data_IF_272548156541
#
_entry.id   IF_272548156541
#
_cell.length_a   1.000
_cell.length_b   1.000
_cell.length_c   1.000
_cell.angle_alpha   90.00
_cell.angle_beta   90.00
_cell.angle_gamma   90.00
#
_symmetry.space_group_name_H-M   'P 1'
#
loop_
_entity.id
_entity.type
_entity.pdbx_description
1 polymer ?
#
# COMPACT_ATOMS: atom_id res chain seq x y z
N UNK A 1 12.40 1.99 -16.97
CA UNK A 1 12.59 1.29 -15.81
C UNK A 1 11.15 0.54 -15.40
N UNK A 2 11.08 -0.96 -14.95
CA UNK A 2 9.64 -1.56 -14.99
C UNK A 2 9.43 -1.22 -13.46
N UNK A 3 8.44 -1.35 -13.35
CA UNK A 3 7.37 -1.19 -11.54
C UNK A 3 7.96 -2.18 -11.25
N UNK A 4 8.51 -2.60 -9.91
CA UNK A 4 8.35 -3.72 -9.17
C UNK A 4 6.75 -4.25 -8.15
N UNK A 5 6.41 -5.50 -8.28
CA UNK A 5 5.86 -6.19 -7.78
C UNK A 5 5.63 -5.06 -6.02
N UNK A 6 6.72 -4.77 -5.62
CA UNK A 6 6.68 -3.95 -4.12
C UNK A 6 6.16 -2.74 -4.40
N UNK A 7 6.79 -1.65 -5.18
CA UNK A 7 6.39 -0.60 -6.02
C UNK A 7 4.60 -0.29 -6.44
N UNK A 8 3.93 -1.34 -7.03
CA UNK A 8 2.71 -1.36 -6.97
C UNK A 8 2.40 -1.60 -5.91
N UNK A 9 2.32 -2.72 -4.82
CA UNK A 9 1.51 -2.75 -4.11
C UNK A 9 1.92 -1.33 -3.24
N UNK A 10 2.96 -0.45 -2.84
CA UNK A 10 3.27 0.31 -1.65
C UNK A 10 2.28 1.07 -2.48
N UNK A 11 2.32 1.45 -3.85
CA UNK A 11 1.59 2.48 -4.14
C UNK A 11 -0.03 2.43 -4.05
N UNK A 12 -0.59 1.10 -3.85
CA UNK A 12 -1.96 0.75 -4.11
C UNK A 12 -2.44 1.13 -2.02
N UNK A 13 -1.72 0.64 -2.06
CA UNK A 13 -2.05 1.24 -0.14
C UNK A 13 -2.01 2.51 0.11
N UNK A 14 -0.86 3.45 -0.31
CA UNK A 14 -0.87 4.52 0.08
C UNK A 14 -1.98 5.28 -0.87
N UNK A 15 -3.02 4.46 -1.77
CA UNK A 15 -3.89 5.27 -2.47
C UNK A 15 -5.39 4.88 -2.32
N UNK A 16 -5.04 3.83 -1.61
CA UNK A 16 -6.11 3.47 -0.53
C UNK A 16 -6.25 4.12 0.84
N UNK A 17 -5.58 4.16 1.48
CA UNK A 17 -5.53 5.10 2.44
C UNK A 17 -5.97 6.79 2.49
N UNK A 18 -5.20 6.98 1.52
CA UNK A 18 -5.31 8.23 0.73
C UNK A 18 -6.66 8.69 0.59
N UNK A 19 -7.34 7.82 -0.23
CA UNK A 19 -8.97 7.58 -0.25
C UNK A 19 -9.79 7.46 0.90
N UNK A 20 -9.32 6.89 2.30
CA UNK A 20 -9.90 6.85 2.96
C UNK A 20 -10.42 5.54 3.82
N UNK A 21 -9.84 4.60 2.81
CA UNK A 21 -9.70 2.92 2.51
C UNK A 21 -8.82 2.91 3.94
N UNK A 22 -8.91 2.25 5.21
CA UNK A 22 -8.11 1.51 5.84
C UNK A 22 -8.25 0.00 6.50
N UNK A 23 -9.46 -0.60 5.80
CA UNK A 23 -9.49 -1.92 5.90
C UNK A 23 -8.54 -3.19 5.24
N UNK A 24 -6.94 -2.65 4.96
CA UNK A 24 -6.41 -3.40 3.92
C UNK A 24 -5.83 -4.83 4.55
N UNK A 25 -6.03 -5.80 3.83
CA UNK A 25 -5.35 -7.06 4.09
C UNK A 25 -4.39 -7.68 2.97
N UNK A 26 -3.94 -8.78 3.19
CA UNK A 26 -3.28 -9.30 2.45
C UNK A 26 -3.63 -10.05 1.33
N UNK A 27 -5.33 -10.61 1.55
CA UNK A 27 -5.82 -11.26 0.96
C UNK A 27 -6.36 -10.19 -0.27
N UNK A 28 -6.69 -8.53 0.13
CA UNK A 28 -7.28 -7.69 -0.73
C UNK A 28 -5.90 -8.02 -1.93
N UNK A 29 -5.12 -8.17 -1.86
CA UNK A 29 -3.43 -8.22 -2.89
C UNK A 29 -3.44 -9.68 -2.85
N UNK A 30 -4.12 -10.62 -2.78
CA UNK A 30 -3.43 -12.22 -3.06
C UNK A 30 -2.36 -12.58 -2.92
N UNK A 31 -1.92 -12.25 -2.16
CA UNK A 31 -0.39 -11.98 -1.39
C UNK A 31 -0.03 -12.79 0.21
N UNK A 32 0.87 -13.17 0.16
CA UNK A 32 1.27 -14.31 1.60
C UNK A 32 1.44 -12.84 2.66
N UNK A 33 0.87 -13.43 3.93
CA UNK A 33 1.13 -12.54 4.67
C UNK A 33 2.45 -11.97 5.05
N UNK A 34 3.44 -12.41 5.24
CA UNK A 34 4.91 -11.98 5.42
C UNK A 34 5.21 -10.56 4.31
N UNK A 35 5.07 -10.85 3.34
CA UNK A 35 5.22 -9.82 2.53
C UNK A 35 4.50 -8.76 2.41
N UNK A 36 3.68 -8.92 2.42
CA UNK A 36 2.23 -7.62 3.29
C UNK A 36 2.95 -6.92 4.34
N UNK A 37 3.21 -7.58 5.39
CA UNK A 37 3.85 -7.47 6.82
C UNK A 37 5.22 -6.34 5.79
N UNK A 38 6.25 -6.91 5.36
CA UNK A 38 7.23 -6.64 5.06
C UNK A 38 7.41 -5.09 4.43
N UNK A 39 6.28 -4.87 3.55
CA UNK A 39 5.68 -3.83 2.42
C UNK A 39 5.58 -2.71 3.66
N UNK A 40 4.31 -3.16 4.76
CA UNK A 40 3.95 -2.14 5.72
C UNK A 40 4.87 -1.35 6.63
N UNK A 41 5.89 -2.47 6.77
CA UNK A 41 7.16 -1.71 7.91
C UNK A 41 8.08 -0.44 6.84
N UNK A 42 7.62 -1.07 5.68
CA UNK A 42 8.86 -0.35 4.33
C UNK A 42 7.86 1.05 4.51
N UNK A 43 6.67 0.90 4.35
CA UNK A 43 5.73 2.22 4.15
C UNK A 43 5.76 2.94 5.40
N UNK A 44 6.15 2.68 6.55
CA UNK A 44 6.09 3.00 8.05
C UNK A 44 7.63 3.50 8.02
N UNK A 45 8.79 2.93 8.01
CA UNK A 45 9.97 3.54 8.11
C UNK A 45 10.80 4.44 7.20
N UNK A 46 10.37 4.11 5.93
CA UNK A 46 10.12 5.39 4.75
C UNK A 46 8.55 6.51 5.00
N UNK A 47 8.46 6.48 5.98
CA UNK A 47 7.53 7.66 6.95
C UNK A 47 6.84 8.28 5.43
N UNK A 48 5.86 6.86 4.57
CA UNK A 48 5.19 7.27 3.41
C UNK A 48 3.69 7.55 3.79
N UNK A 49 3.44 6.49 5.33
CA UNK A 49 2.36 6.80 5.77
C UNK A 49 2.67 7.03 7.48
N UNK A 50 1.99 7.75 7.90
CA UNK A 50 1.92 7.76 9.53
C UNK A 50 0.77 7.00 10.24
N UNK A 51 0.77 6.60 11.68
CA UNK A 51 -0.06 5.72 12.00
C UNK A 51 -0.33 4.24 12.06
N UNK A 52 0.34 3.63 11.07
CA UNK A 52 0.63 2.43 10.63
C UNK A 52 1.15 1.87 11.68
N UNK A 53 -0.16 0.58 12.60
CA UNK A 53 0.10 -0.05 13.96
C UNK A 53 0.75 -1.41 13.42
N UNK A 54 1.31 -2.12 14.12
CA UNK A 54 1.83 -3.88 14.24
C UNK A 54 1.58 -4.25 15.82
N UNK A 55 0.22 -5.19 15.80
CA UNK A 55 -0.24 -5.64 16.56
C UNK A 55 -0.68 -7.07 16.91
N UNK A 56 -1.34 -7.91 17.85
CA UNK A 56 -1.86 -8.86 17.85
C UNK A 56 -2.82 -9.77 16.96
N UNK A 57 -3.46 -8.90 16.51
CA UNK A 57 -4.64 -8.51 15.74
C UNK A 57 -5.29 -7.54 15.15
N UNK A 58 -5.39 -6.93 14.35
CA UNK A 58 -5.14 -7.62 13.14
C UNK A 58 -3.58 -6.95 13.20
N UNK A 59 -2.84 -8.36 12.64
CA UNK A 59 -1.19 -8.20 13.04
C UNK A 59 -0.58 -6.84 12.21
N UNK A 60 -1.49 -6.23 11.07
CA UNK A 60 -1.22 -5.05 10.40
C UNK A 60 -2.58 -3.93 10.54
N UNK A 61 -2.53 -3.26 11.05
CA UNK A 61 -3.53 -2.11 10.92
C UNK A 61 -3.56 -0.71 10.46
N UNK A 62 -4.28 -0.11 9.37
CA UNK A 62 -3.82 1.44 8.91
C UNK A 62 -5.27 2.29 9.36
N UNK A 63 -5.84 1.58 10.45
CA UNK A 63 -6.89 2.59 10.95
C UNK A 63 -6.79 3.81 11.14
N UNK A 64 -5.68 4.46 11.87
CA UNK A 64 -5.24 5.83 12.46
C UNK A 64 -4.44 5.98 10.92
N UNK A 65 -4.10 5.59 10.00
CA UNK A 65 -2.93 5.77 9.08
C UNK A 65 -3.30 7.19 8.32
N UNK A 66 -2.13 7.78 8.08
CA UNK A 66 -2.50 9.22 7.60
C UNK A 66 -1.58 8.95 6.22
N UNK A 67 -1.83 9.92 5.34
CA UNK A 67 -0.56 10.14 4.06
C UNK A 67 0.46 11.44 4.86
N UNK A 68 1.78 11.06 4.52
CA UNK A 68 2.83 11.86 4.76
C UNK A 68 3.07 12.58 3.75
N UNK A 69 3.71 13.94 4.12
CA UNK A 69 4.13 14.59 2.66
C UNK A 69 4.84 14.17 1.59
N UNK A 70 5.58 12.90 1.87
CA UNK A 70 6.79 12.14 1.55
C UNK A 70 5.84 10.99 0.57
N UNK A 71 4.68 10.46 1.20
CA UNK A 71 3.68 9.10 0.56
C UNK A 71 2.93 10.29 -0.65
N UNK A 72 2.66 11.52 -0.20
CA UNK A 72 2.58 12.14 -1.35
C UNK A 72 3.12 12.33 -2.73
N UNK A 73 4.52 12.70 -2.44
CA UNK A 73 5.17 12.94 -3.11
C UNK A 73 5.82 11.54 -3.99
N UNK A 74 5.56 10.20 -2.86
CA UNK A 74 5.59 9.11 -4.03
C UNK A 74 4.71 8.67 -5.15
N UNK A 75 3.58 8.89 -4.76
CA UNK A 75 2.02 9.06 -5.30
C UNK A 75 2.51 9.88 -6.73
N UNK A 76 2.88 10.94 -6.70
CA UNK A 76 2.85 11.93 -7.36
C UNK A 76 4.22 11.61 -9.06
N UNK A 77 5.02 10.67 -7.97
CA UNK A 77 6.11 10.09 -8.75
C UNK A 77 5.95 9.14 -9.86
N UNK A 78 4.95 8.27 -8.80
CA UNK A 78 4.52 7.01 -9.74
C UNK A 78 3.36 7.46 -10.63
N UNK A 79 3.16 8.69 -11.28
CA UNK A 79 1.78 8.88 -11.58
C UNK A 79 1.64 8.12 -12.88
N UNK A 80 2.32 6.98 -13.63
CA UNK A 80 2.21 6.39 -14.85
C UNK A 80 0.77 5.37 -13.94
N UNK A 81 1.53 4.69 -12.78
CA UNK A 81 0.50 4.03 -11.97
C UNK A 81 -1.08 4.61 -11.61
N UNK A 82 -1.41 5.66 -11.67
CA UNK A 82 -2.41 6.25 -11.50
C UNK A 82 -3.34 6.53 -12.57
N UNK A 83 -2.54 6.38 -13.18
CA UNK A 83 -3.99 6.00 -15.25
C UNK A 83 -4.42 4.77 -15.12
N UNK A 84 -4.02 3.87 -14.11
CA UNK A 84 -4.04 2.62 -14.44
C UNK A 84 -4.73 1.78 -13.27
N UNK A 85 -4.62 2.16 -12.31
CA UNK A 85 -5.16 2.58 -11.01
C UNK A 85 -6.39 2.37 -10.80
N UNK A 86 -7.56 1.90 -10.12
CA UNK A 86 -8.73 1.92 -10.37
C UNK A 86 -9.58 0.82 -8.99
N UNK A 87 -8.60 1.10 -8.28
CA UNK A 87 -8.78 0.97 -6.69
C UNK A 87 -8.41 -0.86 -6.23
N UNK A 88 -8.75 -1.74 -5.10
CA UNK A 88 -7.86 -3.28 -5.08
C UNK A 88 -8.34 -4.34 -6.32
N UNK A 89 -9.45 -4.22 -6.81
CA UNK A 89 -9.89 -5.09 -8.14
C UNK A 89 -8.82 -5.06 -9.17
N UNK A 90 -8.33 -3.60 -8.98
CA UNK A 90 -6.99 -3.24 -10.40
C UNK A 90 -5.76 -4.34 -9.71
N UNK A 91 -5.31 -4.05 -8.32
CA UNK A 91 -4.18 -4.34 -8.16
C UNK A 91 -4.29 -5.96 -8.19
N UNK A 92 -5.46 -6.71 -8.56
CA UNK A 92 -4.96 -8.29 -8.55
C UNK A 92 -4.51 -7.89 -10.09
N UNK A 93 -4.60 -7.18 -11.04
CA UNK A 93 -4.74 -7.81 -12.53
C UNK A 93 -3.06 -7.16 -12.63
N UNK A 94 -2.65 -6.29 -11.75
CA UNK A 94 -1.25 -5.71 -11.37
C UNK A 94 -0.01 -7.17 -11.21
N UNK A 95 -1.08 -7.72 -10.61
CA UNK A 95 -0.05 -8.82 -9.82
C UNK A 95 -0.47 -10.10 -9.82
N UNK A 96 0.40 -10.71 -11.20
CA UNK A 96 0.13 -11.95 -11.79
C UNK A 96 0.41 -12.92 -10.49
N UNK A 97 0.07 -14.10 -10.64
CA UNK A 97 0.37 -15.11 -10.00
C UNK A 97 1.48 -16.01 -10.18
#
# INVERSE_FOLDING_TARGET
MSISKREKIIYSILKEVESGNKNLTHEDYDIEFDLFWDISIMIRDAGLLKGVRFTLDPRVAFENSQITFEGLNYLKSNSALSKTYKGLKAIREWLPL
#
